data_IF_161776061887
#
_entry.id   IF_161776061887
#
_cell.length_a   1.000
_cell.length_b   1.000
_cell.length_c   1.000
_cell.angle_alpha   90.00
_cell.angle_beta   90.00
_cell.angle_gamma   90.00
#
_symmetry.space_group_name_H-M   'P 1'
#
loop_
_entity.id
_entity.type
_entity.pdbx_description
1 polymer ?
#
# COMPACT_ATOMS: atom_id res chain seq x y z
N UNK A 1 -12.09 11.05 8.53
CA UNK A 1 -11.13 11.01 7.45
C UNK A 1 -9.88 9.31 8.09
N UNK A 2 -9.79 8.42 7.54
CA UNK A 2 -8.88 7.29 8.45
C UNK A 2 -8.00 7.94 8.29
N UNK A 3 -6.86 7.39 9.26
CA UNK A 3 -5.89 7.41 8.89
C UNK A 3 -5.22 5.93 8.51
N UNK A 4 -5.64 5.47 8.36
CA UNK A 4 -5.84 4.04 7.93
C UNK A 4 -5.89 3.65 6.18
N UNK A 5 -5.55 3.20 5.40
CA UNK A 5 -5.71 2.65 4.14
C UNK A 5 -6.43 1.23 4.34
N UNK A 6 -7.35 0.76 3.65
CA UNK A 6 -7.89 -1.03 3.34
C UNK A 6 -7.26 -1.11 2.51
N UNK A 7 -6.13 -1.82 2.42
CA UNK A 7 -6.09 -2.71 0.91
C UNK A 7 -6.27 -4.02 0.75
N UNK A 8 -5.50 -4.44 -0.29
CA UNK A 8 -5.87 -6.18 -0.74
C UNK A 8 -4.35 -6.09 -1.08
N UNK A 9 -4.22 -7.51 -0.24
CA UNK A 9 -2.55 -8.22 -0.42
C UNK A 9 -2.65 -8.97 -1.64
N UNK A 10 -1.66 -8.84 -2.69
CA UNK A 10 -1.48 -9.46 -3.66
C UNK A 10 -0.98 -11.03 -3.29
N UNK A 11 -0.19 -10.72 -2.89
CA UNK A 11 0.71 -12.12 -2.37
C UNK A 11 -0.08 -13.29 -1.71
N UNK A 12 -1.53 -12.58 -1.01
CA UNK A 12 -2.04 -14.09 -0.01
C UNK A 12 -3.21 -13.54 -1.16
N UNK A 13 -3.35 -13.81 -2.34
CA UNK A 13 -4.85 -13.72 -2.42
C UNK A 13 -5.61 -12.65 -2.95
N UNK A 14 -5.79 -11.57 -2.03
CA UNK A 14 -6.25 -10.37 -1.93
C UNK A 14 -6.60 -10.55 -0.83
N UNK A 15 -6.16 -11.06 0.10
CA UNK A 15 -6.96 -10.94 2.07
C UNK A 15 -6.75 -9.18 2.22
N UNK A 16 -7.30 -8.71 2.73
CA UNK A 16 -7.64 -6.93 3.21
C UNK A 16 -6.34 -7.21 4.12
N UNK A 17 -5.84 -6.22 4.03
CA UNK A 17 -4.84 -5.19 5.12
C UNK A 17 -4.79 -3.97 5.23
N UNK A 18 -4.68 -3.11 6.76
CA UNK A 18 -4.85 -2.16 7.07
C UNK A 18 -3.38 -1.46 7.00
N UNK A 19 -3.36 -0.59 6.14
CA UNK A 19 -1.47 0.23 6.48
C UNK A 19 -1.93 1.60 7.13
N UNK A 20 -1.12 2.07 8.13
CA UNK A 20 -1.28 3.51 8.38
C UNK A 20 -0.50 4.63 7.74
N UNK A 21 -1.33 5.75 7.30
CA UNK A 21 -1.24 6.14 5.98
C UNK A 21 0.20 6.89 6.39
N UNK A 22 0.57 7.43 8.15
CA UNK A 22 1.83 8.26 8.38
C UNK A 22 2.72 7.14 7.84
N UNK A 23 3.36 5.98 7.78
CA UNK A 23 4.36 4.91 7.56
C UNK A 23 4.23 4.92 6.09
N UNK A 24 3.97 4.93 5.56
CA UNK A 24 3.61 5.15 3.94
C UNK A 24 5.05 5.92 3.47
N UNK A 25 5.99 5.43 2.87
CA UNK A 25 7.20 6.44 2.18
C UNK A 25 7.19 6.30 0.52
N UNK A 26 6.98 5.67 0.03
CA UNK A 26 6.83 5.50 -1.40
C UNK A 26 5.86 4.54 -1.72
N UNK A 27 4.83 4.98 -3.13
CA UNK A 27 4.15 3.76 -3.97
C UNK A 27 5.04 3.95 -5.32
N UNK A 28 4.96 2.61 -6.09
CA UNK A 28 5.12 2.47 -7.10
C UNK A 28 4.48 1.13 -8.05
N UNK A 29 4.36 1.30 -9.38
CA UNK A 29 3.87 0.27 -10.09
C UNK A 29 4.08 -0.89 -9.66
N UNK A 30 3.65 -2.05 -9.08
CA UNK A 30 4.46 -3.71 -8.94
C UNK A 30 5.06 -3.92 -10.43
N UNK A 31 6.07 -4.50 -10.13
CA UNK A 31 6.90 -5.43 -11.18
C UNK A 31 6.50 -6.92 -11.20
N UNK A 32 6.00 -7.00 -10.23
CA UNK A 32 5.42 -8.80 -10.29
C UNK A 32 3.97 -9.23 -10.67
N UNK A 33 3.08 -7.84 -10.61
CA UNK A 33 1.58 -7.91 -10.51
C UNK A 33 0.98 -6.76 -11.31
N UNK A 34 0.18 -7.50 -12.58
CA UNK A 34 -0.33 -6.27 -13.24
C UNK A 34 -1.41 -5.37 -12.80
N UNK A 35 -1.08 -4.40 -12.76
CA UNK A 35 -2.16 -3.10 -12.13
C UNK A 35 -1.94 -3.02 -11.01
N UNK A 36 -1.18 -3.45 -10.15
CA UNK A 36 -1.00 -3.81 -8.59
C UNK A 36 0.12 -2.81 -8.39
N UNK A 37 0.24 -1.65 -7.44
CA UNK A 37 1.22 -1.23 -6.60
C UNK A 37 1.81 -1.57 -5.28
N UNK A 38 3.24 -1.80 -5.75
CA UNK A 38 4.55 -1.70 -4.42
C UNK A 38 4.20 -1.07 -3.58
N UNK A 39 3.84 -0.84 -2.06
CA UNK A 39 3.73 0.22 -1.31
C UNK A 39 4.63 0.05 -0.73
N UNK A 40 6.28 0.96 -0.25
CA UNK A 40 7.06 1.05 0.51
C UNK A 40 6.26 1.86 1.93
N UNK A 41 6.68 1.07 3.38
CA UNK A 41 6.56 1.69 3.95
C UNK A 41 7.87 1.84 5.02
N UNK A 42 8.43 2.35 6.06
CA UNK A 42 8.89 2.83 7.14
C UNK A 42 7.92 3.37 8.15
N UNK A 43 8.18 2.61 9.27
CA UNK A 43 7.69 2.56 10.86
C UNK A 43 8.76 3.58 11.55
N UNK A 44 8.42 4.46 13.14
CA UNK A 44 8.89 4.86 13.71
C UNK A 44 10.52 4.21 14.02
N UNK A 45 10.65 2.73 14.23
CA UNK A 45 11.78 2.39 14.44
C UNK A 45 12.28 2.29 13.34
N UNK A 46 12.35 2.62 12.37
CA UNK A 46 12.86 2.74 10.90
C UNK A 46 12.76 1.39 10.07
N UNK A 47 11.94 0.27 10.38
CA UNK A 47 11.85 -0.65 10.24
C UNK A 47 11.03 -0.50 8.45
N UNK A 48 11.34 -1.20 7.62
CA UNK A 48 10.80 -0.59 6.29
C UNK A 48 10.25 -2.70 5.94
N UNK A 49 9.23 -2.06 5.37
CA UNK A 49 8.31 -3.65 4.60
C UNK A 49 7.68 -3.06 3.18
N UNK A 50 7.23 -4.20 2.37
CA UNK A 50 6.97 -3.35 0.99
C UNK A 50 5.65 -4.33 1.28
N UNK A 51 4.82 -3.69 0.74
CA UNK A 51 3.37 -4.34 0.70
C UNK A 51 2.91 -4.65 -1.04
N UNK A 52 2.46 -5.80 -1.72
CA UNK A 52 2.21 -5.43 -2.67
C UNK A 52 0.53 -5.43 -3.11
N UNK A 53 0.12 -4.75 -3.78
CA UNK A 53 -1.37 -4.46 -3.16
C UNK A 53 -1.79 -4.26 -4.37
N UNK A 54 -3.33 -5.08 -4.60
CA UNK A 54 -4.20 -5.27 -5.79
C UNK A 54 -4.54 -3.82 -6.75
N UNK A 55 -4.59 -2.55 -5.41
CA UNK A 55 -5.01 -1.57 -5.83
C UNK A 55 -3.76 -0.75 -7.04
N UNK A 56 -4.58 -0.02 -7.57
CA UNK A 56 -3.21 1.13 -8.88
C UNK A 56 -2.72 1.87 -7.61
N UNK A 57 -1.98 2.01 -8.34
CA UNK A 57 -1.23 3.91 -7.66
C UNK A 57 -2.05 4.83 -7.76
N UNK A 58 -2.82 5.23 -8.63
CA UNK A 58 -3.78 6.22 -9.10
C UNK A 58 -4.90 5.81 -7.61
N UNK A 59 -5.49 4.67 -7.86
CA UNK A 59 -6.73 4.23 -6.44
C UNK A 59 -5.89 4.76 -5.03
N UNK A 60 -4.32 4.58 -4.95
CA UNK A 60 -3.98 4.76 -3.64
C UNK A 60 -3.87 6.45 -3.79
N UNK A 61 -3.48 6.34 -4.28
CA UNK A 61 -3.42 8.10 -4.32
C UNK A 61 -4.83 8.72 -4.10
N UNK A 62 -6.02 8.43 -4.98
CA UNK A 62 -7.20 8.58 -4.46
C UNK A 62 -7.41 8.72 -3.12
N UNK A 63 -7.02 7.60 -2.68
CA UNK A 63 -7.71 7.39 -1.08
C UNK A 63 -6.55 8.31 -0.04
N UNK A 64 -5.45 8.56 -0.56
CA UNK A 64 -4.66 9.34 -0.13
C UNK A 64 -4.99 10.59 0.28
N UNK A 65 -5.50 11.41 -0.91
CA UNK A 65 -6.07 12.56 -0.78
C UNK A 65 -8.12 12.64 -0.56
N UNK A 66 -8.40 11.66 0.05
CA UNK A 66 -9.40 12.06 0.38
C UNK A 66 -9.69 12.55 1.78
#
# INVERSE_FOLDING_TARGET
>A
MSEFLLLHDNESGGTPAMVRKSIISSIFLSEDYSKGSAIFTKDDDGETMILEAKESVEEIYNMLND
#
